data_IF_481964597899
#
_entry.id   IF_481964597899
#
_cell.length_a   1.000
_cell.length_b   1.000
_cell.length_c   1.000
_cell.angle_alpha   90.00
_cell.angle_beta   90.00
_cell.angle_gamma   90.00
#
_symmetry.space_group_name_H-M   'P 1'
#
loop_
_entity.id
_entity.type
_entity.pdbx_description
1 polymer ?
#
# COMPACT_ATOMS: atom_id res chain seq x y z
N UNK A 1 -22.19 -0.05 9.24
CA UNK A 1 -20.81 -1.34 9.24
C UNK A 1 -21.42 -2.35 10.61
N UNK A 2 -21.95 -3.30 10.80
CA UNK A 2 -21.91 -4.40 11.94
C UNK A 2 -20.54 -4.83 12.16
N UNK A 3 -19.13 -4.77 11.73
CA UNK A 3 -18.19 -4.77 12.20
C UNK A 3 -17.56 -3.85 12.68
N UNK A 4 -16.56 -4.10 13.89
CA UNK A 4 -15.87 -3.19 14.53
C UNK A 4 -14.42 -2.99 14.25
N UNK A 5 -14.04 -2.16 13.87
CA UNK A 5 -13.25 -1.30 12.92
C UNK A 5 -11.56 -1.13 13.65
N UNK A 6 -11.36 -2.05 13.28
CA UNK A 6 -9.57 -1.71 13.54
C UNK A 6 -8.19 -1.71 12.50
N UNK A 7 -7.76 -0.96 12.58
CA UNK A 7 -5.85 -0.69 11.72
C UNK A 7 -4.83 -1.23 11.77
N UNK A 8 -4.58 -1.83 10.26
CA UNK A 8 -3.02 -2.74 10.77
C UNK A 8 -2.31 -1.96 9.83
N UNK A 9 -1.01 -1.83 10.19
CA UNK A 9 0.40 -0.91 9.64
C UNK A 9 1.11 -1.77 9.70
N UNK A 10 1.84 -1.99 7.90
CA UNK A 10 3.05 -2.87 7.78
C UNK A 10 4.20 -1.51 7.05
N UNK A 11 5.08 -1.58 7.78
CA UNK A 11 6.20 -0.84 7.00
C UNK A 11 6.53 -1.13 5.50
N UNK A 12 6.49 0.03 4.73
CA UNK A 12 6.90 -0.11 3.46
C UNK A 12 8.57 -0.09 3.00
N UNK A 13 8.87 -0.91 2.34
CA UNK A 13 10.71 -0.60 1.97
C UNK A 13 11.57 -0.94 2.64
N UNK A 14 11.17 -1.81 4.02
CA UNK A 14 12.05 -2.29 5.43
C UNK A 14 11.65 -3.52 4.99
N UNK A 15 12.72 -4.47 5.36
CA UNK A 15 12.76 -5.82 5.75
C UNK A 15 12.19 -6.04 7.20
N UNK A 16 11.10 -6.95 7.22
CA UNK A 16 10.44 -7.31 7.87
C UNK A 16 10.71 -8.77 7.85
N UNK A 17 10.36 -9.57 9.45
CA UNK A 17 9.57 -10.97 9.37
C UNK A 17 8.54 -11.35 8.71
N UNK A 18 7.39 -10.86 8.54
CA UNK A 18 6.22 -10.40 7.71
C UNK A 18 5.75 -9.25 7.37
N UNK A 19 5.24 -9.35 5.91
CA UNK A 19 4.93 -7.55 5.53
C UNK A 19 6.29 -7.06 5.17
N UNK A 20 7.37 -7.91 4.88
CA UNK A 20 8.26 -7.28 4.18
C UNK A 20 8.41 -7.35 2.42
N UNK A 21 7.93 -8.56 2.20
CA UNK A 21 7.62 -8.48 0.79
C UNK A 21 6.24 -8.46 0.46
N UNK A 22 6.20 -8.08 -0.56
CA UNK A 22 4.50 -8.03 -1.06
C UNK A 22 4.31 -8.90 -1.15
N UNK A 23 2.85 -9.15 -0.49
CA UNK A 23 1.71 -10.29 -0.57
C UNK A 23 2.06 -11.00 0.47
N UNK A 24 3.25 -11.13 1.31
CA UNK A 24 3.57 -12.64 2.37
C UNK A 24 2.35 -11.59 3.62
N UNK A 25 2.06 -10.74 3.89
CA UNK A 25 0.84 -10.42 4.70
C UNK A 25 -0.62 -10.58 4.73
N UNK A 26 -0.66 -10.61 3.29
CA UNK A 26 -2.25 -10.43 2.91
C UNK A 26 -3.29 -11.75 3.09
N UNK A 27 -2.67 -12.95 3.52
CA UNK A 27 -3.04 -13.85 4.05
C UNK A 27 -3.95 -13.43 5.74
N UNK A 28 -3.13 -12.68 6.31
CA UNK A 28 -2.98 -12.14 7.98
C UNK A 28 -4.12 -11.25 7.73
N UNK A 29 -4.14 -10.87 6.76
CA UNK A 29 -4.78 -8.90 7.11
C UNK A 29 -6.45 -9.96 6.08
N UNK A 30 -6.68 -10.92 5.91
CA UNK A 30 -8.06 -11.34 5.67
C UNK A 30 -8.53 -12.21 6.47
N UNK A 31 -7.79 -12.59 7.54
CA UNK A 31 -8.17 -13.51 8.90
C UNK A 31 -8.72 -12.62 9.84
N UNK A 32 -8.31 -11.67 9.66
CA UNK A 32 -8.65 -10.43 10.45
C UNK A 32 -10.16 -9.87 9.97
N UNK A 33 -10.07 -9.75 8.71
CA UNK A 33 -11.16 -8.88 8.02
C UNK A 33 -12.61 -9.65 7.87
N UNK A 34 -12.31 -11.14 8.03
CA UNK A 34 -13.43 -11.75 8.46
C UNK A 34 -14.34 -11.50 10.17
N UNK A 35 -13.83 -10.70 10.93
CA UNK A 35 -14.57 -9.83 11.91
C UNK A 35 -14.61 -9.10 12.21
N UNK A 36 -13.59 -8.08 11.54
CA UNK A 36 -13.34 -6.80 11.60
C UNK A 36 -13.57 -6.24 10.01
N UNK A 37 -13.77 -4.46 10.47
CA UNK A 37 -13.65 -3.85 9.26
C UNK A 37 -12.11 -2.96 9.79
N UNK A 38 -10.75 -3.57 8.46
CA UNK A 38 -9.83 -3.34 8.60
C UNK A 38 -9.42 -2.35 7.80
N UNK A 39 -8.72 -1.58 8.80
CA UNK A 39 -7.76 0.02 8.03
C UNK A 39 -6.62 -0.43 7.69
N UNK A 40 -6.13 -1.06 6.01
CA UNK A 40 -4.98 -1.72 5.73
C UNK A 40 -4.28 -0.42 4.78
N UNK A 41 -2.60 -0.11 4.84
CA UNK A 41 -1.88 0.28 4.07
C UNK A 41 -1.38 -0.74 2.73
N UNK A 42 -1.24 -0.25 1.69
CA UNK A 42 -0.94 -0.82 0.61
C UNK A 42 -0.21 -1.93 0.76
N UNK A 43 0.85 -2.04 1.55
CA UNK A 43 2.44 -3.25 1.73
C UNK A 43 1.06 -4.36 2.06
N UNK A 44 0.36 -4.13 3.15
CA UNK A 44 -0.57 -4.98 3.96
C UNK A 44 -1.40 -6.22 2.72
N UNK A 45 -1.84 -5.64 2.34
CA UNK A 45 -2.76 -6.43 0.67
C UNK A 45 -2.39 -6.75 -0.66
N UNK A 46 -1.14 -5.61 -1.40
CA UNK A 46 -0.79 -6.21 -2.40
C UNK A 46 0.11 -7.12 -2.66
N UNK A 47 -0.05 -8.12 -3.61
CA UNK A 47 1.15 -8.57 -4.10
C UNK A 47 1.06 -9.03 -5.43
N UNK A 48 1.66 -8.33 -6.22
CA UNK A 48 2.31 -8.90 -7.63
C UNK A 48 0.58 -8.54 -8.60
N UNK A 49 0.62 -10.08 -9.10
CA UNK A 49 -0.85 -10.17 -9.57
C UNK A 49 -2.37 -10.31 -8.98
N UNK A 50 -1.84 -10.34 -7.49
CA UNK A 50 -2.49 -11.12 -6.47
C UNK A 50 -3.12 -9.49 -5.62
N UNK A 51 -4.20 -9.60 -4.99
CA UNK A 51 -4.47 -8.84 -4.10
C UNK A 51 -5.42 -9.68 -2.80
N UNK A 52 -5.18 -9.35 -1.53
CA UNK A 52 -6.06 -9.64 -0.60
C UNK A 52 -6.80 -8.80 -0.11
N UNK A 53 -6.92 -7.70 -1.19
CA UNK A 53 -8.49 -6.59 -0.36
C UNK A 53 -9.53 -7.54 -1.08
N UNK A 54 -10.47 -6.75 0.11
CA UNK A 54 -12.39 -7.27 -0.09
C UNK A 54 -12.62 -5.89 0.69
N UNK A 55 -13.87 -5.48 0.55
CA UNK A 55 -14.73 -4.67 0.99
C UNK A 55 -15.35 -4.75 2.54
N UNK A 56 -14.74 -5.50 3.22
CA UNK A 56 -14.20 -5.36 4.46
C UNK A 56 -12.62 -4.50 5.16
N UNK A 57 -12.48 -4.31 3.68
CA UNK A 57 -10.77 -3.42 4.37
C UNK A 57 -11.02 -2.49 3.62
N UNK A 58 -10.23 -1.30 4.25
CA UNK A 58 -9.96 0.05 4.00
C UNK A 58 -8.73 0.43 3.36
N UNK A 59 -8.13 0.56 2.09
CA UNK A 59 -7.09 0.38 1.36
C UNK A 59 -6.79 2.42 1.63
N UNK A 60 -5.64 2.45 2.20
CA UNK A 60 -5.09 3.81 2.88
C UNK A 60 -3.78 4.09 2.44
N UNK A 61 -3.55 4.64 1.54
CA UNK A 61 -2.16 5.05 1.12
C UNK A 61 -1.19 5.89 2.38
N UNK A 62 -0.49 5.37 2.52
CA UNK A 62 0.45 6.34 3.67
C UNK A 62 0.75 7.11 4.42
N UNK A 63 0.37 7.78 3.37
CA UNK A 63 -0.02 9.53 3.87
C UNK A 63 -1.17 10.29 4.18
N UNK A 64 -2.06 9.41 3.19
CA UNK A 64 -3.54 9.19 3.88
C UNK A 64 -3.91 7.83 4.96
N UNK A 65 -2.96 7.37 5.37
CA UNK A 65 -3.11 6.45 6.80
C UNK A 65 -2.73 7.65 8.08
N UNK A 66 -1.69 8.10 7.67
CA UNK A 66 -1.22 9.37 8.26
C UNK A 66 -2.26 10.20 8.95
N UNK A 67 -2.45 10.47 8.02
CA UNK A 67 -3.74 12.07 7.77
C UNK A 67 -4.67 11.73 8.69
N UNK A 68 -5.53 10.52 8.58
CA UNK A 68 -6.53 9.82 9.08
C UNK A 68 -6.48 9.49 10.37
N UNK A 69 -5.38 8.73 11.08
CA UNK A 69 -4.89 9.20 12.41
C UNK A 69 -4.84 10.40 13.28
N UNK A 70 -4.36 11.17 12.35
CA UNK A 70 -4.27 12.57 12.96
C UNK A 70 -5.23 13.48 13.22
N UNK A 71 -6.43 12.68 12.46
CA UNK A 71 -8.17 13.26 12.71
C UNK A 71 -8.41 14.57 11.66
N UNK A 72 -7.36 14.48 10.32
CA UNK A 72 -7.57 15.86 9.48
C UNK A 72 -8.66 15.32 8.50
N UNK A 73 -8.38 14.09 8.09
CA UNK A 73 -9.72 13.15 7.33
C UNK A 73 -10.72 12.28 7.91
N UNK A 74 -12.03 11.75 7.68
CA UNK A 74 -12.48 10.71 7.32
C UNK A 74 -12.89 9.97 6.16
N UNK A 75 -13.06 8.60 6.47
CA UNK A 75 -13.57 7.57 5.12
C UNK A 75 -14.60 7.46 5.18
N UNK A 76 -15.27 7.00 4.05
CA UNK A 76 -16.39 6.29 3.56
C UNK A 76 -16.10 4.74 2.66
N UNK A 77 -15.97 3.72 3.37
CA UNK A 77 -15.83 2.70 2.87
C UNK A 77 -16.52 2.21 1.86
N UNK A 78 -16.20 1.68 0.45
CA UNK A 78 -17.33 1.25 -0.84
C UNK A 78 -17.97 0.48 -0.28
N UNK A 79 -19.11 0.30 -0.12
CA UNK A 79 -20.35 -1.10 -0.26
C UNK A 79 -19.94 -1.92 -1.31
N UNK A 80 -20.20 -3.27 -1.07
CA UNK A 80 -21.09 -4.26 -1.71
C UNK A 80 -21.24 -3.54 -3.36
N UNK A 81 -20.18 -4.06 -4.18
CA UNK A 81 -20.64 -3.50 -6.10
C UNK A 81 -20.42 -2.16 -6.70
N UNK A 82 -20.17 -1.24 -4.72
CA UNK A 82 -19.10 0.06 -5.88
C UNK A 82 -17.92 -0.14 -6.09
N UNK A 83 -17.84 0.25 -6.73
CA UNK A 83 -16.12 1.05 -7.44
C UNK A 83 -15.73 1.98 -7.67
N UNK A 84 -14.77 2.48 -7.97
CA UNK A 84 -14.36 3.97 -7.82
C UNK A 84 -13.67 3.66 -9.75
N UNK A 85 -13.90 4.98 -10.07
CA UNK A 85 -13.84 5.21 -11.41
C UNK A 85 -11.75 5.44 -11.40
N UNK A 86 -11.05 4.83 -12.01
CA UNK A 86 -10.02 4.35 -11.65
C UNK A 86 -9.03 5.26 -12.97
N UNK A 87 -8.50 6.45 -12.97
CA UNK A 87 -7.32 7.34 -14.10
C UNK A 87 -6.40 6.62 -13.57
N UNK A 88 -5.01 6.26 -14.90
CA UNK A 88 -3.42 5.98 -14.67
C UNK A 88 -2.95 7.01 -15.65
N UNK A 89 -1.58 7.01 -15.09
CA UNK A 89 -0.40 8.02 -14.97
C UNK A 89 0.33 6.91 -15.51
N UNK A 90 1.17 6.50 -16.75
CA UNK A 90 2.17 6.24 -17.35
C UNK A 90 3.22 7.38 -17.60
N UNK A 91 4.50 7.18 -16.82
CA UNK A 91 5.76 7.32 -17.39
C UNK A 91 5.93 7.30 -18.80
N UNK A 92 6.00 8.78 -19.33
CA UNK A 92 6.61 8.72 -20.94
C UNK A 92 8.09 7.94 -21.22
N UNK A 93 8.67 7.63 -20.10
CA UNK A 93 10.04 7.04 -20.13
C UNK A 93 9.63 5.59 -20.64
N UNK A 94 8.76 5.04 -19.88
CA UNK A 94 8.14 3.58 -20.69
C UNK A 94 8.25 2.62 -21.54
N UNK A 95 9.36 1.99 -22.04
CA UNK A 95 9.37 1.64 -23.25
C UNK A 95 7.96 1.02 -23.83
N UNK A 96 7.94 1.27 -25.40
CA UNK A 96 6.68 0.65 -25.63
C UNK A 96 5.98 -0.66 -25.19
N UNK A 97 6.91 -1.85 -25.70
CA UNK A 97 6.66 -3.08 -25.46
C UNK A 97 5.97 -3.73 -24.02
N UNK A 98 6.56 -2.72 -22.70
CA UNK A 98 6.55 -3.09 -21.90
C UNK A 98 4.81 -1.96 -21.37
N UNK A 99 4.93 -1.06 -22.14
CA UNK A 99 3.60 -0.25 -21.89
C UNK A 99 2.37 -1.35 -22.55
N UNK A 100 2.69 -1.46 -23.58
CA UNK A 100 1.84 -2.62 -23.99
C UNK A 100 1.18 -3.61 -23.15
N UNK A 101 2.11 -4.37 -22.66
CA UNK A 101 1.75 -5.36 -21.08
C UNK A 101 0.79 -4.45 -20.21
N UNK A 102 1.06 -3.26 -20.21
CA UNK A 102 0.19 -2.55 -18.86
C UNK A 102 -1.24 -2.41 -19.53
N UNK A 103 -1.44 -1.96 -21.08
CA UNK A 103 -2.30 -1.80 -21.29
C UNK A 103 -3.60 -3.05 -21.69
N UNK A 104 -2.69 -4.14 -22.25
CA UNK A 104 -3.39 -5.03 -22.03
C UNK A 104 -3.88 -5.85 -21.00
N UNK A 105 -2.87 -5.63 -19.57
CA UNK A 105 -3.65 -5.49 -18.46
C UNK A 105 -5.03 -4.79 -18.09
N UNK A 106 -4.78 -3.66 -18.39
CA UNK A 106 -5.89 -2.90 -18.31
C UNK A 106 -7.08 -3.30 -18.85
N UNK A 107 -7.03 -3.60 -20.13
CA UNK A 107 -7.86 -4.27 -20.78
C UNK A 107 -8.53 -6.36 -20.18
N UNK A 108 -7.57 -6.50 -19.55
CA UNK A 108 -7.94 -8.14 -18.99
C UNK A 108 -8.70 -7.41 -17.76
N UNK A 109 -8.09 -6.31 -17.10
CA UNK A 109 -9.14 -6.28 -15.66
C UNK A 109 -10.39 -5.59 -15.98
N UNK A 110 -11.18 -4.97 -16.99
CA UNK A 110 -11.60 -4.38 -17.13
C UNK A 110 -12.55 -5.42 -17.72
N UNK A 111 -12.05 -6.02 -18.70
CA UNK A 111 -12.94 -7.61 -19.41
C UNK A 111 -13.05 -7.96 -17.92
N UNK A 112 -12.40 -9.33 -17.12
CA UNK A 112 -12.47 -10.26 -16.51
C UNK A 112 -13.47 -9.80 -15.22
N UNK A 113 -13.07 -8.21 -14.19
CA UNK A 113 -13.46 -8.14 -13.11
C UNK A 113 -14.36 -6.79 -13.37
N UNK A 114 -14.34 -5.99 -14.12
CA UNK A 114 -15.23 -5.02 -14.03
C UNK A 114 -14.89 -3.80 -13.89
N UNK A 115 -13.12 -3.81 -13.76
CA UNK A 115 -12.97 -2.68 -13.04
C UNK A 115 -13.14 -1.00 -13.82
N UNK A 116 -13.40 -0.69 -13.15
CA UNK A 116 -13.51 0.97 -14.30
C UNK A 116 -12.26 1.37 -14.41
N UNK A 117 -11.63 1.94 -15.76
CA UNK A 117 -10.53 2.51 -16.21
C UNK A 117 -10.31 2.78 -17.07
N UNK A 118 -10.60 3.80 -17.44
CA UNK A 118 -11.15 4.74 -18.82
C UNK A 118 -10.68 5.63 -19.17
N UNK A 119 -9.86 6.40 -17.79
CA UNK A 119 -8.95 7.91 -18.28
C UNK A 119 -7.15 7.35 -18.16
N UNK A 120 -6.34 7.88 -18.98
CA UNK A 120 -5.07 7.37 -19.05
C UNK A 120 -4.59 8.68 -19.50
N UNK A 121 -3.47 9.01 -18.92
CA UNK A 121 -2.71 9.86 -19.04
C UNK A 121 -1.38 9.82 -19.40
N UNK A 122 -0.41 10.39 -20.06
CA UNK A 122 1.53 10.34 -20.23
C UNK A 122 1.88 11.44 -19.54
N UNK A 123 3.37 11.41 -18.66
CA UNK A 123 3.77 12.83 -18.72
C UNK A 123 4.49 13.14 -19.44
N UNK A 124 4.80 14.58 -19.70
CA UNK A 124 5.02 15.26 -20.73
C UNK A 124 6.93 14.87 -20.87
N UNK A 125 7.55 14.74 -19.45
CA UNK A 125 8.77 14.49 -19.39
C UNK A 125 8.74 13.22 -18.27
N UNK A 126 10.15 12.42 -18.54
CA UNK A 126 10.45 11.10 -17.82
C UNK A 126 10.32 11.99 -16.19
N UNK A 127 9.73 11.27 -15.59
CA UNK A 127 9.74 11.37 -14.12
C UNK A 127 10.82 11.46 -13.15
N UNK A 128 11.72 10.35 -13.97
CA UNK A 128 13.49 10.19 -13.27
C UNK A 128 13.39 9.52 -11.81
N UNK A 129 12.93 8.49 -11.54
CA UNK A 129 13.14 7.90 -10.55
C UNK A 129 14.42 7.39 -10.03
N UNK A 130 15.30 7.85 -8.98
CA UNK A 130 16.27 7.69 -8.63
C UNK A 130 16.10 7.12 -7.43
N UNK A 131 16.75 5.66 -7.07
CA UNK A 131 16.92 4.82 -5.98
C UNK A 131 18.15 4.87 -5.09
N UNK A 132 17.81 4.49 -3.81
CA UNK A 132 19.02 4.02 -2.89
C UNK A 132 18.69 3.14 -1.07
N UNK A 133 19.58 2.32 -0.91
CA UNK A 133 19.39 1.62 0.03
C UNK A 133 20.52 1.53 0.89
N UNK A 134 19.79 1.57 1.97
CA UNK A 134 20.52 2.01 3.25
C UNK A 134 20.23 1.64 4.53
N UNK A 135 20.91 0.27 5.17
CA UNK A 135 20.92 0.18 6.80
C UNK A 135 19.13 -0.83 6.59
N UNK A 136 18.91 -1.43 5.05
CA UNK A 136 17.88 -2.22 5.05
C UNK A 136 16.22 -1.34 4.57
N UNK A 137 17.11 -0.36 4.82
CA UNK A 137 15.45 0.50 4.27
C UNK A 137 15.68 1.16 2.50
N UNK A 138 14.94 1.23 1.68
CA UNK A 138 14.77 1.58 0.62
C UNK A 138 14.21 3.05 0.96
N UNK A 139 14.44 4.03 0.29
CA UNK A 139 14.41 5.09 -0.11
C UNK A 139 14.76 5.53 -1.58
N UNK A 140 14.23 7.17 -2.15
CA UNK A 140 14.55 7.51 -3.48
C UNK A 140 14.15 8.77 -3.25
N UNK A 141 14.48 9.50 -5.10
CA UNK A 141 13.82 10.88 -5.25
C UNK A 141 13.54 10.78 -6.44
N UNK A 142 12.65 11.89 -7.29
CA UNK A 142 12.09 11.93 -8.44
C UNK A 142 12.28 13.16 -9.21
N UNK A 143 13.30 12.94 -9.94
CA UNK A 143 14.23 14.04 -11.12
C UNK A 143 12.86 15.32 -11.59
N UNK A 144 11.89 15.07 -11.82
CA UNK A 144 10.37 15.62 -12.13
C UNK A 144 8.87 15.19 -11.78
N UNK A 145 9.11 15.54 -10.08
CA UNK A 145 7.48 15.06 -9.14
C UNK A 145 6.53 16.06 -9.89
N UNK A 146 6.46 17.05 -10.73
CA UNK A 146 5.08 17.79 -11.18
C UNK A 146 4.43 17.23 -12.34
N UNK A 147 5.38 16.13 -13.19
CA UNK A 147 4.90 15.47 -14.39
C UNK A 147 4.04 15.02 -13.80
N UNK A 148 3.39 13.98 -12.34
CA UNK A 148 2.72 13.24 -12.03
C UNK A 148 1.13 14.11 -11.16
N UNK A 149 1.89 15.38 -11.39
CA UNK A 149 1.02 15.75 -10.37
C UNK A 149 -0.29 16.37 -11.13
N UNK A 150 1.11 17.43 -12.33
CA UNK A 150 -0.13 17.79 -13.77
C UNK A 150 -0.83 16.72 -14.03
N UNK A 151 -0.15 15.85 -14.44
CA UNK A 151 -0.99 14.65 -15.13
C UNK A 151 -2.37 14.00 -13.85
N UNK A 152 -2.02 13.98 -12.93
CA UNK A 152 -3.32 13.70 -12.08
C UNK A 152 -4.36 14.79 -11.92
N UNK A 153 -3.81 16.05 -11.69
CA UNK A 153 -4.66 17.07 -12.07
C UNK A 153 -5.88 16.76 -13.10
N UNK A 154 -5.44 16.82 -14.31
CA UNK A 154 -6.20 16.05 -15.56
C UNK A 154 -7.09 15.00 -15.42
N UNK A 155 -6.71 14.21 -14.79
CA UNK A 155 -7.41 13.08 -14.53
C UNK A 155 -8.57 13.48 -13.59
N UNK A 156 -7.88 13.89 -12.41
CA UNK A 156 -9.26 14.65 -11.31
C UNK A 156 -10.68 15.74 -12.47
N UNK A 157 -9.75 16.07 -13.20
CA UNK A 157 -10.59 17.17 -14.08
C UNK A 157 -12.01 16.53 -14.92
N UNK A 158 -11.70 15.21 -15.04
CA UNK A 158 -12.07 14.40 -16.03
C UNK A 158 -13.30 13.00 -15.30
N UNK A 159 -13.50 13.65 -13.43
CA UNK A 159 -14.02 12.61 -12.62
C UNK A 159 -13.53 11.39 -12.22
N UNK A 160 -12.23 11.32 -12.44
CA UNK A 160 -11.54 10.23 -11.71
C UNK A 160 -11.91 10.15 -10.23
N UNK A 161 -12.16 9.02 -9.43
CA UNK A 161 -12.21 9.00 -7.98
C UNK A 161 -10.89 8.28 -7.38
N UNK A 162 -9.99 7.42 -7.72
CA UNK A 162 -9.07 6.86 -7.78
C UNK A 162 -7.71 7.33 -8.46
N UNK A 163 -6.58 7.23 -8.81
CA UNK A 163 -5.19 6.98 -9.17
C UNK A 163 -4.04 6.15 -8.88
N UNK A 164 -3.94 5.45 -9.94
CA UNK A 164 -2.85 4.45 -10.48
C UNK A 164 -1.92 5.08 -11.16
N UNK A 165 -0.18 5.08 -10.85
CA UNK A 165 0.80 5.57 -11.18
C UNK A 165 1.49 4.50 -11.46
N UNK A 166 2.08 4.28 -13.09
CA UNK A 166 3.11 3.96 -13.53
C UNK A 166 4.68 4.48 -13.97
N UNK A 167 5.01 4.10 -12.98
CA UNK A 167 6.48 5.14 -13.24
C UNK A 167 8.09 3.94 -13.98
N UNK A 168 8.53 4.74 -14.64
CA UNK A 168 9.86 3.74 -15.49
C UNK A 168 11.23 3.93 -13.89
N UNK A 169 11.55 2.52 -13.73
CA UNK A 169 12.30 2.90 -12.34
C UNK A 169 13.84 2.36 -13.41
N UNK A 170 14.09 1.78 -14.56
CA UNK A 170 15.25 1.42 -15.78
C UNK A 170 15.33 -0.07 -15.28
N UNK A 171 16.71 0.09 -15.05
CA UNK A 171 17.08 -1.54 -14.60
C UNK A 171 16.99 -1.73 -13.02
N UNK A 172 16.48 -3.23 -13.18
CA UNK A 172 16.36 -3.79 -11.66
C UNK A 172 17.55 -3.00 -10.88
N UNK A 173 17.23 -2.93 -9.71
CA UNK A 173 18.22 -2.92 -8.65
C UNK A 173 18.67 -4.10 -8.25
N UNK A 174 19.80 -5.23 -8.93
CA UNK A 174 19.70 -6.41 -8.38
C UNK A 174 20.59 -6.57 -6.82
N UNK A 175 19.24 -6.22 -6.43
CA UNK A 175 19.61 -6.63 -4.42
C UNK A 175 19.15 -8.59 -5.07
N UNK A 176 20.69 -9.25 -5.00
CA UNK A 176 20.51 -10.76 -5.01
C UNK A 176 20.05 -11.88 -4.13
N UNK A 177 19.59 -10.81 -2.76
CA UNK A 177 18.99 -11.69 -1.86
C UNK A 177 17.44 -11.68 -2.03
N UNK A 178 16.90 -10.41 -2.53
CA UNK A 178 15.47 -10.65 -2.30
C UNK A 178 14.91 -11.74 -3.33
N UNK A 179 15.18 -11.65 -4.23
CA UNK A 179 14.55 -13.36 -4.74
C UNK A 179 14.71 -14.58 -4.01
N UNK A 180 15.73 -14.54 -2.65
CA UNK A 180 15.46 -15.64 -1.92
C UNK A 180 15.16 -15.14 -0.63
N UNK A 181 14.32 -14.19 -0.34
CA UNK A 181 13.37 -14.29 0.29
C UNK A 181 14.49 -13.23 1.31
N UNK A 182 15.51 -12.72 1.07
CA UNK A 182 15.94 -11.79 2.07
C UNK A 182 16.24 -10.54 1.83
N UNK A 183 16.99 -9.55 2.55
CA UNK A 183 17.04 -8.12 2.39
C UNK A 183 15.33 -7.34 2.48
N UNK A 184 15.57 -6.37 1.65
CA UNK A 184 14.28 -5.18 1.72
C UNK A 184 14.12 -5.38 -0.06
N UNK A 185 12.99 -4.76 -0.44
CA UNK A 185 12.15 -4.22 -1.91
C UNK A 185 12.61 -3.21 -1.87
N UNK A 186 14.01 -3.25 -2.81
CA UNK A 186 14.59 -1.92 -3.32
C UNK A 186 13.81 -1.12 -3.53
N UNK A 187 12.73 -1.02 -4.60
CA UNK A 187 12.31 0.08 -5.11
C UNK A 187 10.46 0.59 -3.93
N UNK A 188 10.22 0.15 -2.95
CA UNK A 188 9.24 0.41 -1.87
C UNK A 188 9.36 1.77 -1.21
N UNK A 189 10.45 2.26 -1.39
CA UNK A 189 10.64 3.35 -0.60
C UNK A 189 10.31 4.77 -1.43
N UNK A 190 11.12 4.67 -3.08
CA UNK A 190 10.18 5.68 -3.49
C UNK A 190 8.80 5.76 -4.41
N UNK A 191 8.39 4.14 -4.33
CA UNK A 191 7.53 4.36 -4.84
C UNK A 191 6.50 4.73 -3.77
N UNK A 192 6.49 5.00 -2.53
CA UNK A 192 5.65 5.47 -1.85
C UNK A 192 5.91 6.98 -1.81
N UNK A 193 6.74 7.59 -2.45
CA UNK A 193 6.77 8.87 -2.67
C UNK A 193 6.12 9.29 -3.37
N UNK A 194 5.76 8.43 -4.21
CA UNK A 194 4.81 8.66 -6.07
C UNK A 194 3.41 8.50 -5.52
N UNK A 195 3.08 7.91 -5.06
CA UNK A 195 1.55 8.01 -4.46
C UNK A 195 1.47 9.20 -3.45
N UNK A 196 2.48 9.22 -2.31
CA UNK A 196 2.41 10.52 -1.57
C UNK A 196 2.26 11.73 -2.17
N UNK A 197 2.68 12.09 -2.88
CA UNK A 197 2.46 13.40 -4.05
C UNK A 197 1.18 13.58 -4.33
N UNK A 198 0.10 13.04 -4.83
CA UNK A 198 -0.89 12.49 -5.24
C UNK A 198 -1.78 12.80 -3.96
N UNK A 199 -1.57 11.82 -3.26
CA UNK A 199 -2.52 11.59 -1.68
C UNK A 199 -2.36 13.04 -0.95
N UNK A 200 -1.02 13.30 -0.89
CA UNK A 200 -0.85 14.80 -0.42
C UNK A 200 -1.39 16.46 -0.56
N UNK A 201 -1.73 16.42 -2.07
CA UNK A 201 -2.11 17.17 -2.86
C UNK A 201 -3.94 17.60 -2.80
N UNK A 202 -4.17 16.04 -3.47
CA UNK A 202 -5.36 16.36 -4.24
C UNK A 202 -6.38 15.20 -2.81
N UNK A 203 -5.99 14.83 -1.78
CA UNK A 203 -6.78 13.83 -1.03
C UNK A 203 -7.44 12.82 -1.65
N UNK A 204 -7.15 12.21 -2.90
CA UNK A 204 -7.74 11.08 -3.38
C UNK A 204 -6.93 9.94 -3.41
N UNK A 205 -7.63 8.32 -3.42
CA UNK A 205 -6.84 7.74 -3.47
C UNK A 205 -6.01 7.52 -4.50
N UNK A 206 -4.60 6.50 -4.12
CA UNK A 206 -3.74 6.72 -4.87
C UNK A 206 -2.40 5.19 -4.87
N UNK A 207 -2.49 4.87 -5.74
CA UNK A 207 -1.10 3.55 -5.60
C UNK A 207 -0.41 3.55 -6.67
N UNK A 208 0.84 3.11 -7.06
CA UNK A 208 1.82 2.64 -8.11
C UNK A 208 1.98 1.36 -8.36
N UNK A 209 2.57 1.49 -9.20
CA UNK A 209 3.40 0.34 -9.88
C UNK A 209 4.31 0.54 -10.78
N UNK A 210 5.60 -0.33 -10.14
CA UNK A 210 6.87 -0.45 -11.03
C UNK A 210 6.90 -0.56 -12.59
N UNK A 211 7.39 -0.14 -13.66
CA UNK A 211 8.12 -0.57 -14.50
C UNK A 211 9.54 -0.46 -14.84
N UNK A 212 9.77 -1.92 -15.81
CA UNK A 212 11.04 -1.51 -15.91
C UNK A 212 11.35 -2.00 -17.17
N UNK A 213 12.83 -2.23 -17.80
CA UNK A 213 13.44 -2.40 -19.20
C UNK A 213 12.71 -3.83 -19.48
N UNK A 214 12.58 -5.14 -18.87
CA UNK A 214 12.07 -6.10 -19.24
C UNK A 214 11.42 -6.59 -18.34
N UNK A 215 10.46 -7.50 -19.04
CA UNK A 215 9.43 -8.26 -17.95
C UNK A 215 9.86 -9.48 -17.18
N UNK A 216 10.40 -9.62 -15.96
CA UNK A 216 10.84 -10.51 -15.27
C UNK A 216 10.40 -11.48 -14.66
N UNK A 217 10.12 -12.84 -15.52
CA UNK A 217 9.22 -13.52 -14.81
C UNK A 217 10.26 -15.07 -14.73
N UNK A 218 9.94 -15.19 -13.29
CA UNK A 218 11.00 -16.19 -12.94
C UNK A 218 10.80 -17.88 -13.44
N UNK A 219 11.62 -18.43 -13.89
CA UNK A 219 11.40 -19.80 -14.51
C UNK A 219 11.96 -20.76 -13.61
N UNK A 220 12.54 -20.21 -12.10
CA UNK A 220 13.04 -21.02 -10.86
C UNK A 220 12.29 -20.84 -9.94
N UNK A 221 12.50 -22.26 -9.03
CA UNK A 221 11.74 -21.62 -8.01
C UNK A 221 12.07 -21.27 -6.61
N UNK A 222 11.43 -19.98 -6.58
CA UNK A 222 11.57 -18.82 -5.69
C UNK A 222 11.14 -19.14 -4.62
N UNK A 223 11.82 -17.97 -3.75
CA UNK A 223 10.86 -17.91 -2.11
C UNK A 223 9.80 -18.00 -1.86
N UNK A 224 9.03 -18.73 -1.25
CA UNK A 224 7.28 -18.23 -0.92
C UNK A 224 6.94 -16.85 -1.12
N UNK A 225 7.75 -16.39 0.16
CA UNK A 225 7.63 -15.04 0.39
C UNK A 225 7.70 -13.70 -0.74
N UNK A 226 8.33 -13.82 -2.07
CA UNK A 226 8.25 -13.18 -3.01
C UNK A 226 7.68 -14.08 -4.50
N UNK A 227 7.81 -15.02 -4.45
CA UNK A 227 6.96 -15.82 -5.82
C UNK A 227 5.44 -14.85 -6.19
N UNK A 228 4.79 -14.21 -5.09
CA UNK A 228 3.84 -13.51 -5.92
C UNK A 228 4.49 -11.99 -6.96
N UNK A 229 5.73 -11.42 -6.94
CA UNK A 229 5.57 -10.66 -7.80
C UNK A 229 7.03 -11.41 -9.01
N UNK A 230 7.65 -12.62 -8.84
CA UNK A 230 8.62 -12.65 -9.47
C UNK A 230 7.35 -13.89 -10.74
N UNK A 231 6.31 -14.35 -10.82
CA UNK A 231 5.22 -14.18 -11.47
C UNK A 231 4.54 -13.62 -12.59
N UNK A 232 5.10 -12.32 -11.70
CA UNK A 232 3.97 -11.15 -12.01
C UNK A 232 4.88 -10.36 -13.42
N UNK A 233 4.23 -10.12 -14.35
CA UNK A 233 4.44 -9.50 -15.80
C UNK A 233 4.20 -8.30 -15.73
N UNK A 234 3.31 -7.31 -14.51
CA UNK A 234 3.06 -6.28 -13.99
C UNK A 234 2.31 -6.34 -12.94
N UNK A 235 2.78 -5.53 -11.92
CA UNK A 235 2.62 -5.15 -10.29
C UNK A 235 0.87 -4.40 -10.70
N UNK A 236 0.64 -4.06 -11.86
CA UNK A 236 -0.76 -3.30 -11.39
C UNK A 236 -1.86 -3.49 -11.30
N UNK A 237 -2.14 -5.12 -11.42
CA UNK A 237 -3.09 -6.03 -10.90
C UNK A 237 -3.93 -5.78 -9.57
N UNK A 238 -3.14 -6.28 -8.71
CA UNK A 238 -3.02 -5.94 -7.01
C UNK A 238 -3.49 -4.40 -6.80
N UNK A 239 -2.62 -3.15 -7.75
CA UNK A 239 -2.94 -2.02 -7.14
C UNK A 239 -4.16 -1.30 -7.39
N UNK A 240 -4.75 -2.05 -8.57
CA UNK A 240 -5.93 -1.56 -9.19
C UNK A 240 -7.16 -2.17 -8.64
N UNK A 241 -7.10 -3.41 -8.28
CA UNK A 241 -8.10 -3.73 -7.58
C UNK A 241 -8.32 -3.21 -6.29
N UNK A 242 -7.10 -2.73 -5.69
CA UNK A 242 -7.08 -2.05 -3.93
C UNK A 242 -7.43 -0.90 -4.72
N UNK A 243 -7.62 -0.22 -5.21
CA UNK A 243 -7.91 1.02 -6.14
C UNK A 243 -9.60 1.17 -6.06
N UNK A 244 -10.00 -0.32 -6.48
CA UNK A 244 -11.18 -0.28 -7.70
C UNK A 244 -12.03 0.10 -5.91
N UNK A 245 -11.98 -0.40 -4.78
CA UNK A 245 -12.21 -0.40 -3.44
C UNK A 245 -12.14 0.15 -2.61
N UNK A 246 -10.92 1.47 -2.65
CA UNK A 246 -10.33 2.25 -1.92
C UNK A 246 -11.81 3.33 -1.13
N UNK A 247 -11.57 3.79 -0.30
CA UNK A 247 -12.62 4.47 0.96
C UNK A 247 -12.72 6.07 0.05
N UNK A 248 -13.45 6.54 -0.02
CA UNK A 248 -13.66 7.78 -0.38
C UNK A 248 -13.09 8.66 0.85
N UNK A 249 -12.32 9.86 0.73
CA UNK A 249 -11.34 10.61 1.35
C UNK A 249 -13.06 11.73 1.86
N UNK A 250 -13.20 12.16 2.83
CA UNK A 250 -14.23 13.27 3.21
C UNK A 250 -13.46 13.93 4.56
N UNK A 251 -14.42 15.07 4.62
CA UNK A 251 -14.10 15.99 6.13
C UNK A 251 -15.30 15.39 7.04
N UNK A 252 -16.54 15.15 6.72
CA UNK A 252 -17.30 14.80 7.59
C UNK A 252 -18.35 13.69 7.02
N UNK A 253 -18.99 13.27 8.44
CA UNK A 253 -19.96 12.26 8.08
C UNK A 253 -19.40 10.92 7.80
N UNK A 254 -17.85 10.30 7.62
CA UNK A 254 -17.71 9.67 7.81
C UNK A 254 -17.04 8.62 8.90
N UNK A 255 -16.21 7.60 8.56
CA UNK A 255 -15.68 7.18 9.75
C UNK A 255 -14.45 7.83 10.17
N UNK A 256 -14.07 8.28 11.66
CA UNK A 256 -13.34 8.71 12.18
C UNK A 256 -11.83 7.91 12.90
N UNK A 257 -10.83 8.77 13.17
CA UNK A 257 -9.56 7.96 14.10
C UNK A 257 -9.87 6.98 15.34
N UNK A 258 -11.10 8.17 15.77
CA UNK A 258 -11.84 7.51 17.17
C UNK A 258 -12.71 6.32 17.20
N UNK A 259 -12.89 5.87 15.81
CA UNK A 259 -13.65 4.57 15.71
C UNK A 259 -12.75 3.72 15.62
N UNK A 260 -11.76 3.71 15.79
CA UNK A 260 -10.81 2.84 15.57
C UNK A 260 -10.50 2.25 16.96
N UNK A 261 -11.06 1.10 17.04
CA UNK A 261 -10.78 0.02 18.71
C UNK A 261 -9.01 0.23 19.02
N UNK A 262 -8.47 -0.43 17.74
CA UNK A 262 -7.09 -1.31 17.70
C UNK A 262 -6.31 -0.51 16.38
N UNK A 263 -5.01 -0.03 16.88
CA UNK A 263 -3.88 -0.27 15.60
C UNK A 263 -2.68 -1.11 16.15
N UNK A 264 -2.52 -2.06 15.16
CA UNK A 264 -2.00 -3.29 15.54
C UNK A 264 -0.42 -2.63 14.61
N UNK A 265 0.31 -2.74 15.01
CA UNK A 265 1.84 -2.49 14.13
C UNK A 265 2.90 -3.76 15.07
N UNK A 266 3.55 -3.77 14.03
CA UNK A 266 5.19 -4.79 14.30
C UNK A 266 6.21 -3.71 15.73
N UNK A 267 5.98 -4.73 16.87
CA UNK A 267 6.38 -4.41 18.18
C UNK A 267 7.66 -3.45 18.18
N UNK A 268 8.28 -3.23 16.97
CA UNK A 268 9.74 -2.31 17.04
C UNK A 268 9.52 -1.58 15.65
N UNK A 269 8.35 -1.01 15.64
CA UNK A 269 7.76 -0.15 14.38
C UNK A 269 7.04 0.52 14.96
N UNK A 270 7.33 1.58 16.29
CA UNK A 270 6.60 2.50 16.88
C UNK A 270 6.66 3.83 16.97
N UNK A 271 7.54 3.88 15.59
CA UNK A 271 7.93 5.80 15.02
C UNK A 271 7.12 6.29 14.56
N UNK A 272 6.05 5.51 14.19
CA UNK A 272 5.39 6.10 12.29
C UNK A 272 4.23 7.52 13.23
N UNK A 273 4.17 8.15 12.50
CA UNK A 273 2.86 8.95 12.77
C UNK A 273 1.93 8.75 12.82
N UNK A 274 1.34 7.12 12.48
CA UNK A 274 -0.30 6.89 12.89
C UNK A 274 0.14 6.68 14.23
N UNK A 275 1.31 5.93 14.89
CA UNK A 275 1.47 5.76 16.34
C UNK A 275 1.43 6.53 16.96
N UNK A 276 2.33 7.89 16.66
CA UNK A 276 1.41 9.16 17.49
C UNK A 276 0.42 9.83 18.17
N UNK A 277 -0.20 9.72 16.64
CA UNK A 277 -0.98 10.17 16.93
C UNK A 277 -2.40 9.29 17.41
N UNK A 278 -1.89 7.84 17.53
CA UNK A 278 -2.78 7.06 18.29
C UNK A 278 -2.87 7.33 19.61
N UNK A 279 -1.58 7.86 20.42
CA UNK A 279 -1.29 7.96 21.93
C UNK A 279 -2.00 9.36 21.94
N UNK A 280 -1.82 10.45 21.21
CA UNK A 280 -2.60 11.74 21.35
C UNK A 280 -3.90 11.32 21.41
N UNK A 281 -4.79 10.76 20.52
CA UNK A 281 -6.11 10.74 20.60
C UNK A 281 -6.68 9.55 21.78
N UNK A 282 -5.70 8.59 22.64
CA UNK A 282 -5.81 7.57 23.27
C UNK A 282 -6.72 6.14 22.33
N UNK A 283 -6.38 6.11 21.32
CA UNK A 283 -6.53 5.12 20.45
C UNK A 283 -5.17 3.96 21.17
N UNK A 284 -6.17 2.64 21.31
CA UNK A 284 -5.33 1.68 22.10
C UNK A 284 -4.03 1.04 20.79
N UNK A 285 -3.02 0.77 20.91
CA UNK A 285 -1.93 -0.08 20.42
C UNK A 285 -1.89 -1.21 20.59
N UNK A 286 -1.54 -1.85 20.14
CA UNK A 286 -1.50 -3.35 19.96
C UNK A 286 0.39 -3.93 18.85
N UNK A 287 1.35 -4.43 19.68
CA UNK A 287 2.05 -5.00 19.07
C UNK A 287 2.31 -6.66 19.17
N UNK A 288 2.86 -6.95 17.89
CA UNK A 288 2.99 -8.18 17.57
C UNK A 288 4.62 -8.12 17.20
N UNK A 289 5.30 -9.31 17.84
CA UNK A 289 6.71 -9.79 17.66
C UNK A 289 6.56 -10.27 15.94
N UNK A 290 7.14 -9.31 15.14
CA UNK A 290 7.25 -8.91 13.34
C UNK A 290 8.27 -8.14 13.97
N UNK A 291 9.79 -8.89 13.72
CA UNK A 291 10.57 -7.69 13.91
C UNK A 291 10.67 -7.13 12.64
N UNK A 292 11.57 -6.11 12.35
CA UNK A 292 11.81 -5.19 11.52
C UNK A 292 13.08 -4.98 11.22
N UNK A 293 13.59 -3.74 10.54
CA UNK A 293 14.76 -3.64 10.56
C UNK A 293 15.05 -1.99 11.11
N UNK A 294 13.74 -1.48 11.36
CA UNK A 294 13.55 0.14 12.12
C UNK A 294 13.82 0.10 13.72
N UNK A 295 13.46 -1.32 13.83
CA UNK A 295 14.28 -1.38 15.47
C UNK A 295 13.61 -0.35 16.52
N UNK A 296 12.76 0.13 16.37
CA UNK A 296 12.01 1.33 17.16
C UNK A 296 11.19 0.97 18.14
N UNK A 297 11.31 0.29 18.97
CA UNK A 297 10.47 -0.34 19.84
C UNK A 297 10.29 0.56 21.21
N UNK A 298 9.55 -0.08 22.25
CA UNK A 298 9.19 0.62 23.86
C UNK A 298 10.17 1.11 24.47
N UNK A 299 11.44 0.47 24.51
CA UNK A 299 12.47 1.14 24.63
C UNK A 299 13.40 1.84 24.47
N UNK A 300 13.21 2.36 23.41
CA UNK A 300 13.33 3.67 22.41
C UNK A 300 12.44 4.68 22.70
N UNK A 301 11.22 4.77 22.87
CA UNK A 301 10.35 5.55 22.32
C UNK A 301 9.26 5.98 24.12
N UNK A 302 9.72 5.11 24.98
CA UNK A 302 8.84 5.01 26.41
C UNK A 302 7.09 5.18 25.83
N UNK A 303 7.41 4.22 24.90
CA UNK A 303 5.57 4.00 24.26
C UNK A 303 4.78 2.43 24.60
N UNK A 304 4.21 2.95 25.94
CA UNK A 304 3.76 1.32 26.01
C UNK A 304 2.51 1.13 25.16
N UNK A 305 2.59 -0.14 24.63
CA UNK A 305 1.71 -1.05 23.70
C UNK A 305 0.59 -1.07 25.30
N UNK A 306 -0.71 -1.02 24.13
CA UNK A 306 -1.46 -1.60 25.28
C UNK A 306 -2.01 -3.28 25.45
N UNK A 307 -1.12 -3.75 24.37
CA UNK A 307 -0.96 -5.42 24.94
C UNK A 307 -0.11 -5.58 23.82
N UNK A 308 0.87 -6.69 23.87
CA UNK A 308 1.86 -7.01 23.19
C UNK A 308 2.07 -8.70 22.82
N UNK A 309 1.94 -9.21 21.95
CA UNK A 309 1.36 -10.78 21.22
C UNK A 309 3.17 -10.82 20.52
N UNK A 310 3.08 -12.40 20.32
CA UNK A 310 4.03 -12.90 19.94
C UNK A 310 3.43 -13.58 18.31
N UNK A 311 2.58 -14.14 17.48
CA UNK A 311 2.00 -14.03 16.93
C UNK A 311 0.38 -13.02 16.32
N UNK A 312 0.37 -12.24 15.27
CA UNK A 312 -0.65 -12.17 14.72
C UNK A 312 -2.25 -13.25 14.74
N UNK A 313 -1.92 -14.65 15.25
CA UNK A 313 -3.04 -15.20 14.97
C UNK A 313 -3.54 -14.76 16.63
N UNK A 314 -2.54 -14.75 17.59
CA UNK A 314 -2.81 -15.24 19.24
C UNK A 314 -3.33 -13.37 19.16
N UNK A 315 -2.99 -12.46 18.44
CA UNK A 315 -3.52 -11.27 18.65
C UNK A 315 -4.72 -11.30 18.14
N UNK A 316 -5.46 -11.84 17.25
CA UNK A 316 -6.89 -11.91 16.38
C UNK A 316 -7.73 -12.64 17.20
N UNK A 317 -7.25 -13.94 17.94
CA UNK A 317 -7.85 -14.85 19.30
C UNK A 317 -8.24 -13.52 20.27
N UNK A 318 -7.38 -13.11 20.75
CA UNK A 318 -7.53 -12.18 22.37
C UNK A 318 -8.51 -11.16 21.59
N UNK A 319 -8.56 -10.18 20.91
CA UNK A 319 -9.36 -9.31 20.60
C UNK A 319 -10.85 -9.44 20.14
N UNK A 320 -10.63 -11.13 19.28
CA UNK A 320 -12.38 -11.39 19.06
C UNK A 320 -13.32 -11.96 20.47
N UNK A 321 -12.27 -12.03 21.67
CA UNK A 321 -13.34 -12.36 23.20
C UNK A 321 -13.14 -11.18 23.53
N UNK A 322 -12.83 -10.05 23.45
CA UNK A 322 -13.44 -8.61 23.85
C UNK A 322 -14.13 -7.63 22.76
N UNK A 323 -14.91 -8.66 22.20
CA UNK A 323 -15.96 -7.70 21.22
C UNK A 323 -17.04 -7.20 22.14
#
# INVERSE_FOLDING_TARGET
>A
MDKPIIAISIPTGIGADIGGYAGDFGHIAREFAKHFHVIVNPNAVNGGILSAINYDMSYLEGYLFDTFFKGDIQIFPKKLYETNKIGVIFDCAIPKDILNVHLNTISALKMVQGIDIDEIEYTNKNVGVELKIENGISYGSLKNPNEILHSAEKLIKKGVEAIAVVCFFGEDSEDFDYSNGCGVDPIGGVEAVISHLITKEFKIPCAHAPAFYEIDISSNIVNPKVSSELISSTYFPCIAQGLSIAPKITQKNGIKNTDVKYLIVPYDALGSSAVLSCIENNIKIITVKNKTVLNVDYNKLKIKPYKQFDTYKECLCEILTKK
#
